data_IF_331689456157
#
_entry.id   IF_331689456157
#
_cell.length_a   1.000
_cell.length_b   1.000
_cell.length_c   1.000
_cell.angle_alpha   90.00
_cell.angle_beta   90.00
_cell.angle_gamma   90.00
#
_symmetry.space_group_name_H-M   'P 1'
#
loop_
_entity.id
_entity.type
_entity.pdbx_description
1 polymer ?
#
# COMPACT_ATOMS: atom_id res chain seq x y z
N UNK A 1 14.56 -1.03 -8.91
CA UNK A 1 14.47 -1.22 -7.67
C UNK A 1 14.16 -0.26 -6.85
N UNK A 2 13.00 -0.32 -6.57
CA UNK A 2 12.11 0.80 -5.85
C UNK A 2 12.60 1.05 -4.53
N UNK A 3 12.90 2.24 -4.29
CA UNK A 3 13.63 2.34 -2.79
C UNK A 3 12.90 2.28 -1.83
N UNK A 4 13.18 1.78 -0.13
CA UNK A 4 12.81 1.32 0.82
C UNK A 4 11.19 1.95 0.93
N UNK A 5 10.12 1.34 0.76
CA UNK A 5 9.05 1.61 1.30
C UNK A 5 8.72 1.66 2.69
N UNK A 6 7.88 2.89 3.12
CA UNK A 6 8.43 3.19 4.67
C UNK A 6 7.16 2.09 5.58
N UNK A 7 8.10 0.86 5.86
CA UNK A 7 7.38 -0.44 5.74
C UNK A 7 6.14 -0.21 6.89
N UNK A 8 6.73 0.74 8.01
CA UNK A 8 5.75 0.98 9.54
C UNK A 8 4.13 1.67 8.38
N UNK A 9 4.52 2.45 7.73
CA UNK A 9 3.23 2.85 7.02
C UNK A 9 2.33 2.10 6.16
N UNK A 10 2.42 0.72 6.13
CA UNK A 10 1.96 -0.43 5.58
C UNK A 10 1.92 -1.73 6.45
N UNK A 11 1.25 -1.52 7.78
CA UNK A 11 1.18 -2.53 8.73
C UNK A 11 0.58 -3.77 8.20
N UNK A 12 -0.58 -4.09 7.03
CA UNK A 12 -0.95 -4.92 6.59
C UNK A 12 0.27 -5.52 5.22
N UNK A 13 1.02 -4.99 5.07
CA UNK A 13 2.29 -5.84 4.14
C UNK A 13 3.66 -5.39 4.52
N UNK A 14 3.61 -5.54 6.16
CA UNK A 14 4.82 -5.44 6.52
C UNK A 14 5.92 -6.65 6.93
N UNK A 15 4.99 -7.63 6.53
CA UNK A 15 5.67 -9.16 6.61
C UNK A 15 6.46 -9.56 5.51
N UNK A 16 5.45 -9.43 4.17
CA UNK A 16 5.98 -9.76 2.79
C UNK A 16 7.01 -8.70 2.46
N UNK A 17 6.63 -7.59 3.18
CA UNK A 17 8.03 -6.53 3.09
C UNK A 17 9.18 -7.28 3.60
N UNK A 18 9.44 -7.34 4.72
CA UNK A 18 10.70 -8.23 5.27
C UNK A 18 11.01 -9.49 4.58
N UNK A 19 10.34 -9.93 4.39
CA UNK A 19 10.56 -10.80 3.55
C UNK A 19 11.44 -11.26 1.72
N UNK A 20 11.09 -10.26 1.43
CA UNK A 20 11.51 -9.21 0.36
C UNK A 20 12.98 -8.64 0.68
N UNK A 21 13.00 -8.17 1.74
CA UNK A 21 14.02 -7.56 2.56
C UNK A 21 15.46 -8.80 3.30
N UNK A 22 14.84 -9.72 3.50
CA UNK A 22 16.04 -10.78 3.76
C UNK A 22 15.98 -11.58 2.51
N UNK A 23 15.60 -11.80 1.58
CA UNK A 23 15.91 -12.25 0.50
C UNK A 23 16.83 -11.05 -0.36
N UNK A 24 16.83 -10.12 -0.01
CA UNK A 24 18.00 -8.83 -1.02
C UNK A 24 19.31 -9.11 0.06
N UNK A 25 18.97 -9.33 1.33
CA UNK A 25 20.34 -9.49 2.58
C UNK A 25 20.44 -10.85 1.88
N UNK A 26 19.89 -12.28 1.67
CA UNK A 26 20.50 -13.28 1.24
C UNK A 26 21.65 -13.62 0.42
N UNK A 27 21.97 -12.52 -0.48
CA UNK A 27 22.76 -12.39 -0.70
C UNK A 27 23.18 -11.70 -2.73
N UNK A 28 24.49 -10.32 -2.73
CA UNK A 28 23.95 -10.21 -3.77
C UNK A 28 23.51 -10.60 -5.41
N UNK A 29 23.76 -11.99 -5.49
CA UNK A 29 23.46 -12.57 -6.78
C UNK A 29 22.21 -12.70 -6.48
N UNK A 30 21.31 -12.91 -5.63
CA UNK A 30 19.54 -12.91 -5.46
C UNK A 30 18.97 -12.41 -5.65
N UNK A 31 19.28 -11.00 -5.30
CA UNK A 31 18.93 -9.75 -5.96
C UNK A 31 19.17 -9.01 -7.32
N UNK A 32 20.54 -9.60 -7.53
CA UNK A 32 21.08 -9.11 -8.89
C UNK A 32 20.61 -10.24 -10.55
N UNK A 33 19.99 -11.33 -10.01
CA UNK A 33 19.54 -12.97 -10.76
C UNK A 33 18.28 -12.28 -10.76
N UNK A 34 17.55 -11.55 -10.41
CA UNK A 34 15.93 -11.51 -10.29
C UNK A 34 14.92 -12.89 -9.14
N UNK A 35 15.85 -13.61 -8.41
CA UNK A 35 15.31 -14.48 -7.93
C UNK A 35 14.26 -14.15 -6.64
N UNK A 36 14.43 -12.92 -6.22
CA UNK A 36 13.25 -12.28 -5.16
C UNK A 36 12.20 -11.51 -6.34
N UNK A 37 12.04 -11.48 -7.37
CA UNK A 37 10.86 -11.18 -8.48
C UNK A 37 9.66 -11.88 -8.00
N UNK A 38 9.13 -13.19 -7.34
CA UNK A 38 8.17 -13.40 -6.70
C UNK A 38 7.47 -12.29 -5.31
N UNK A 39 8.37 -12.40 -4.55
CA UNK A 39 8.34 -11.75 -3.34
C UNK A 39 7.83 -10.00 -3.65
N UNK A 40 8.52 -9.45 -5.42
CA UNK A 40 8.38 -8.43 -5.16
C UNK A 40 6.77 -7.96 -6.19
N UNK A 41 6.54 -9.22 -6.51
CA UNK A 41 5.10 -9.03 -6.99
C UNK A 41 3.88 -9.48 -5.88
N UNK A 42 4.24 -10.09 -4.85
CA UNK A 42 3.47 -9.92 -3.83
C UNK A 42 3.35 -8.92 -3.16
N UNK A 43 4.65 -8.12 -2.88
CA UNK A 43 4.76 -6.59 -2.10
C UNK A 43 3.54 -5.65 -2.85
N UNK A 44 3.80 -6.14 -4.61
CA UNK A 44 3.30 -4.83 -5.38
C UNK A 44 1.58 -5.18 -4.87
N UNK A 45 1.28 -6.44 -5.13
CA UNK A 45 0.15 -6.54 -5.40
C UNK A 45 -0.69 -6.10 -3.91
N UNK A 46 -0.01 -6.58 -2.49
CA UNK A 46 -0.83 -5.90 -1.02
C UNK A 46 -0.41 -4.57 -1.25
N UNK A 47 0.21 -3.96 -1.44
CA UNK A 47 -0.14 -2.32 -1.71
C UNK A 47 -0.99 -1.60 -2.64
N UNK A 48 -1.23 -2.48 -4.01
CA UNK A 48 -2.52 -2.13 -4.71
C UNK A 48 -3.68 -2.62 -3.77
N UNK A 49 -3.94 -3.66 -3.48
CA UNK A 49 -4.94 -3.88 -2.55
C UNK A 49 -5.29 -2.62 -1.27
N UNK A 50 -4.22 -2.32 -0.97
CA UNK A 50 -3.95 -1.22 0.31
C UNK A 50 -4.61 0.02 -0.31
N UNK A 51 -3.84 0.38 -1.41
CA UNK A 51 -4.16 1.86 -2.17
C UNK A 51 -5.65 2.02 -2.31
N UNK A 52 -5.99 0.67 -3.27
CA UNK A 52 -7.71 0.57 -3.26
C UNK A 52 -8.73 0.57 -1.68
N UNK A 53 -8.33 0.37 -0.89
CA UNK A 53 -9.04 0.29 0.19
C UNK A 53 -8.58 1.66 0.81
N UNK A 54 -7.68 2.39 0.59
CA UNK A 54 -8.14 3.47 1.28
C UNK A 54 -8.50 5.14 -0.10
N UNK A 55 -8.31 4.62 -1.04
CA UNK A 55 -9.05 4.93 -2.55
C UNK A 55 -10.84 4.73 -1.72
N UNK A 56 -11.34 3.84 -1.57
CA UNK A 56 -12.73 3.46 -1.12
C UNK A 56 -13.27 3.82 0.24
N UNK A 57 -12.12 4.48 1.05
CA UNK A 57 -12.60 4.87 2.51
C UNK A 57 -12.63 6.45 1.84
N UNK A 58 -11.47 7.23 1.17
CA UNK A 58 -11.68 8.58 0.69
C UNK A 58 -12.73 9.09 -0.07
N UNK A 59 -13.40 7.75 -1.13
CA UNK A 59 -14.55 8.36 -1.85
C UNK A 59 -16.07 8.23 -0.69
N UNK A 60 -16.33 7.41 0.06
CA UNK A 60 -16.99 7.70 0.87
C UNK A 60 -17.14 8.92 2.06
N UNK A 61 -16.06 9.04 2.45
CA UNK A 61 -15.90 10.55 3.34
C UNK A 61 -15.88 12.05 2.50
N UNK A 62 -15.33 11.70 1.25
CA UNK A 62 -15.93 12.90 0.13
C UNK A 62 -17.14 12.60 0.20
N UNK A 63 -18.27 11.73 -0.08
CA UNK A 63 -19.63 11.85 -0.42
C UNK A 63 -20.24 12.37 0.77
N UNK A 64 -19.63 11.60 1.53
CA UNK A 64 -20.38 11.77 3.37
C UNK A 64 -20.03 13.44 3.23
N UNK A 65 -19.08 14.32 2.92
CA UNK A 65 -18.83 15.57 3.15
C UNK A 65 -19.79 16.49 2.19
N UNK A 66 -19.81 15.76 1.60
CA UNK A 66 -20.78 17.00 0.39
C UNK A 66 -21.88 16.59 0.60
N UNK A 67 -23.35 15.53 0.89
CA UNK A 67 -24.11 15.34 1.50
C UNK A 67 -24.05 15.84 2.81
N UNK A 68 -23.56 16.15 3.95
CA UNK A 68 -23.10 16.88 4.90
C UNK A 68 -23.79 18.62 4.89
N UNK A 69 -22.84 18.87 3.95
CA UNK A 69 -22.95 19.91 3.30
C UNK A 69 -24.05 20.57 2.91
N UNK A 70 -24.72 19.91 1.73
CA UNK A 70 -26.11 20.30 1.27
C UNK A 70 -26.57 20.47 2.17
N UNK A 71 -27.10 19.57 3.36
CA UNK A 71 -27.92 19.43 4.37
C UNK A 71 -28.06 20.68 5.37
N UNK A 72 -26.54 21.02 5.41
CA UNK A 72 -26.05 22.24 6.09
C UNK A 72 -26.71 23.49 5.71
N UNK A 73 -26.94 23.39 4.04
CA UNK A 73 -27.14 24.96 3.47
C UNK A 73 -28.70 24.58 3.31
N UNK A 74 -29.78 23.66 3.35
CA UNK A 74 -31.03 23.59 3.26
C UNK A 74 -31.24 23.99 4.77
N UNK A 75 -30.77 24.33 6.01
CA UNK A 75 -31.41 24.59 7.61
C UNK A 75 -30.92 26.24 7.03
N UNK A 76 -30.63 27.00 6.37
CA UNK A 76 -29.87 28.58 6.45
C UNK A 76 -30.83 29.26 5.56
#
# INVERSE_FOLDING_TARGET
MHPPISAHKHPDCYEIMQELEKCHKSGFFNYFLGKCNNLKKDVVQCLSKERLKQQRANQKKKKEKRQNAEISKEDQ
#
